data_IF_465105950868
#
_entry.id   IF_465105950868
#
_cell.length_a   1.000
_cell.length_b   1.000
_cell.length_c   1.000
_cell.angle_alpha   90.00
_cell.angle_beta   90.00
_cell.angle_gamma   90.00
#
_symmetry.space_group_name_H-M   'P 1'
#
loop_
_entity.id
_entity.type
_entity.pdbx_description
1 polymer ?
#
# COMPACT_ATOMS: atom_id res chain seq x y z
N UNK A 1 -7.09 -1.33 8.25
CA UNK A 1 -7.37 -2.50 8.02
C UNK A 1 -8.81 -2.40 7.79
N UNK A 2 -10.13 -1.86 8.54
CA UNK A 2 -11.31 -1.36 8.85
C UNK A 2 -11.30 -0.70 7.11
N UNK A 3 -10.96 -0.05 6.55
CA UNK A 3 -11.08 1.05 5.66
C UNK A 3 -10.97 0.17 4.22
N UNK A 4 -9.99 -0.64 4.62
CA UNK A 4 -9.75 -1.55 3.10
C UNK A 4 -10.47 -2.70 2.85
N UNK A 5 -11.36 -3.64 4.15
CA UNK A 5 -12.11 -4.45 4.22
C UNK A 5 -13.52 -3.54 3.78
N UNK A 6 -14.18 -2.63 4.18
CA UNK A 6 -15.21 -1.66 3.90
C UNK A 6 -14.99 -1.42 2.18
N UNK A 7 -13.91 -1.61 1.91
CA UNK A 7 -13.78 -1.00 0.06
C UNK A 7 -13.56 -2.46 -0.77
N UNK A 8 -12.89 -3.29 -0.10
CA UNK A 8 -13.46 -4.73 -0.83
C UNK A 8 -14.46 -5.27 -1.06
N UNK A 9 -15.23 -4.99 0.32
CA UNK A 9 -17.52 -5.70 0.07
C UNK A 9 -17.67 -4.56 -0.87
N UNK A 10 -17.38 -3.28 -0.75
CA UNK A 10 -18.40 -2.70 -1.64
C UNK A 10 -18.20 -2.39 -2.57
N UNK A 11 -16.49 -2.90 -3.19
CA UNK A 11 -16.17 -3.05 -5.05
C UNK A 11 -16.09 -4.24 -5.88
N UNK A 12 -15.69 -4.96 -4.50
CA UNK A 12 -15.76 -6.14 -4.85
C UNK A 12 -14.26 -6.53 -5.59
N UNK A 13 -13.47 -5.47 -5.37
CA UNK A 13 -11.44 -5.72 -5.65
C UNK A 13 -10.69 -4.89 -5.25
N UNK A 14 -9.30 -5.63 -5.49
CA UNK A 14 -8.32 -4.79 -4.32
C UNK A 14 -7.36 -4.20 -5.72
N UNK A 15 -7.74 -3.71 -7.16
CA UNK A 15 -7.00 -3.56 -7.86
C UNK A 15 -7.12 -1.99 -7.76
N UNK A 16 -5.83 -1.70 -7.75
CA UNK A 16 -5.57 -0.01 -7.25
C UNK A 16 -6.40 0.99 -8.61
N UNK A 17 -6.06 0.11 -9.92
CA UNK A 17 -6.79 1.25 -10.59
C UNK A 17 -8.31 1.36 -11.15
N UNK A 18 -8.48 0.38 -10.41
CA UNK A 18 -10.16 -0.36 -10.76
C UNK A 18 -10.77 0.57 -9.48
N UNK A 19 -10.07 0.28 -8.22
CA UNK A 19 -10.78 1.35 -7.25
C UNK A 19 -10.70 2.64 -7.21
N UNK A 20 -9.79 3.45 -8.28
CA UNK A 20 -9.25 4.59 -8.53
C UNK A 20 -10.25 5.38 -9.71
N UNK A 21 -11.03 4.29 -10.18
CA UNK A 21 -12.01 4.80 -11.13
C UNK A 21 -13.42 4.49 -10.54
N UNK A 22 -13.65 3.73 -9.34
CA UNK A 22 -14.84 3.86 -8.25
C UNK A 22 -14.65 5.24 -7.19
N UNK A 23 -13.44 5.30 -7.02
CA UNK A 23 -13.85 6.62 -6.22
C UNK A 23 -13.42 7.58 -6.95
N UNK A 24 -13.45 7.73 -8.35
CA UNK A 24 -13.57 9.22 -9.15
C UNK A 24 -12.28 10.19 -8.98
N UNK A 25 -11.14 9.20 -8.82
CA UNK A 25 -9.52 9.75 -8.99
C UNK A 25 -9.08 9.38 -9.39
N UNK A 26 -8.84 10.41 -10.77
CA UNK A 26 -7.81 10.50 -11.95
C UNK A 26 -6.39 9.94 -12.03
N UNK A 27 -6.28 8.78 -12.70
CA UNK A 27 -4.80 8.24 -12.95
C UNK A 27 -3.95 8.47 -13.99
N UNK A 28 -2.58 9.52 -14.06
CA UNK A 28 -2.36 9.70 -15.47
C UNK A 28 -0.61 8.75 -14.85
N UNK A 29 0.33 8.81 -16.23
CA UNK A 29 1.20 8.18 -16.26
C UNK A 29 2.34 9.18 -16.59
N UNK A 30 2.88 9.63 -16.13
CA UNK A 30 3.79 10.73 -16.82
C UNK A 30 5.13 10.61 -16.34
N UNK A 31 6.02 11.36 -16.72
CA UNK A 31 7.70 11.50 -16.29
C UNK A 31 7.47 12.42 -14.88
N UNK A 32 8.22 11.67 -13.80
CA UNK A 32 8.06 12.56 -12.47
C UNK A 32 9.77 12.74 -12.12
N UNK A 33 10.24 12.79 -12.42
CA UNK A 33 11.95 12.71 -12.11
C UNK A 33 12.54 11.70 -11.37
N UNK A 34 12.40 12.26 -10.00
CA UNK A 34 13.04 11.22 -9.18
C UNK A 34 11.69 10.50 -8.31
N UNK A 35 10.62 11.16 -8.63
CA UNK A 35 9.37 10.38 -7.61
C UNK A 35 8.84 9.49 -8.53
N UNK A 36 8.13 7.99 -7.95
CA UNK A 36 7.94 7.09 -8.32
C UNK A 36 5.90 7.19 -8.30
N UNK A 37 5.53 8.23 -7.47
CA UNK A 37 4.07 8.46 -7.50
C UNK A 37 4.10 10.03 -7.14
N UNK A 38 2.71 10.53 -6.89
CA UNK A 38 2.34 11.75 -6.33
C UNK A 38 0.73 11.68 -6.53
N UNK A 39 -0.18 11.73 -5.26
CA UNK A 39 -1.62 12.15 -5.28
C UNK A 39 -1.04 13.64 -4.62
N UNK A 40 -1.94 14.03 -5.55
CA UNK A 40 -2.81 15.85 -5.39
C UNK A 40 -3.82 15.93 -6.05
N UNK A 41 -4.43 17.40 -5.92
CA UNK A 41 -5.38 18.17 -6.59
C UNK A 41 -5.46 18.93 -7.61
N UNK A 42 -6.11 18.68 -8.96
CA UNK A 42 -5.66 19.89 -9.68
C UNK A 42 -7.00 20.16 -10.40
N UNK A 43 -7.17 21.10 -10.64
CA UNK A 43 -8.56 21.45 -10.10
C UNK A 43 -9.91 21.45 -9.41
N UNK A 44 -9.64 21.27 -8.42
CA UNK A 44 -10.39 20.81 -7.24
C UNK A 44 -10.86 18.86 -7.44
N UNK A 45 -10.39 18.12 -8.54
CA UNK A 45 -9.76 16.98 -8.59
C UNK A 45 -9.10 15.99 -8.17
N UNK A 46 -9.16 14.82 -7.65
CA UNK A 46 -8.48 14.17 -6.93
C UNK A 46 -7.20 12.93 -8.03
N UNK A 47 -6.23 13.71 -8.35
CA UNK A 47 -5.15 12.89 -9.26
C UNK A 47 -3.89 12.21 -8.97
N UNK A 48 -3.89 10.84 -9.26
CA UNK A 48 -3.10 10.19 -8.73
C UNK A 48 -1.75 10.65 -10.17
N UNK A 49 -1.06 11.01 -10.11
CA UNK A 49 0.40 10.86 -10.68
C UNK A 49 1.07 9.78 -10.78
N UNK A 50 1.49 8.60 -11.39
CA UNK A 50 2.34 7.52 -11.50
C UNK A 50 3.88 7.89 -13.03
N UNK A 51 4.71 7.76 -12.11
CA UNK A 51 5.96 7.90 -12.89
C UNK A 51 6.08 6.63 -14.14
N UNK A 52 5.96 7.15 -15.38
CA UNK A 52 6.50 6.37 -16.42
C UNK A 52 7.87 5.66 -16.48
N UNK A 53 8.78 6.01 -15.90
CA UNK A 53 10.40 5.46 -15.48
C UNK A 53 10.53 4.53 -15.04
N UNK A 54 9.01 3.91 -14.36
CA UNK A 54 8.95 2.63 -13.23
C UNK A 54 8.25 1.32 -14.53
N UNK A 55 8.46 0.37 -14.26
CA UNK A 55 7.52 -0.80 -14.70
C UNK A 55 6.30 -1.06 -14.15
N UNK A 56 5.48 -1.86 -14.27
CA UNK A 56 3.83 -2.34 -14.57
C UNK A 56 3.77 -2.47 -13.43
N UNK A 57 4.45 -3.61 -12.70
CA UNK A 57 3.89 -4.17 -11.35
C UNK A 57 4.52 -3.13 -10.35
N UNK A 58 5.77 -2.27 -10.07
CA UNK A 58 5.95 -1.53 -9.71
C UNK A 58 4.58 0.18 -9.43
N UNK A 59 4.12 0.37 -10.78
CA UNK A 59 3.51 0.95 -10.81
C UNK A 59 1.70 0.70 -10.10
N UNK A 60 1.58 -0.31 -10.13
CA UNK A 60 0.27 -0.87 -9.00
C UNK A 60 0.16 -0.79 -7.85
N UNK A 61 1.61 -0.88 -7.25
CA UNK A 61 1.79 -1.16 -5.75
C UNK A 61 1.89 0.81 -5.58
N UNK A 62 2.78 1.44 -6.34
CA UNK A 62 2.59 2.73 -6.48
C UNK A 62 1.29 3.40 -6.07
N UNK A 63 0.29 3.13 -7.48
CA UNK A 63 -1.02 3.34 -7.48
C UNK A 63 -2.16 3.12 -6.14
N UNK A 64 -1.66 1.88 -5.49
CA UNK A 64 -2.48 1.13 -4.16
C UNK A 64 -1.83 2.24 -3.08
N UNK A 65 -0.37 2.68 -3.08
CA UNK A 65 -0.36 3.88 -2.00
C UNK A 65 -0.43 5.02 -2.17
N UNK A 66 -0.98 5.43 -3.18
CA UNK A 66 -1.59 6.98 -3.74
C UNK A 66 -2.75 7.08 -3.29
N UNK A 67 -3.61 5.83 -3.72
CA UNK A 67 -4.74 5.55 -3.69
C UNK A 67 -4.95 5.38 -1.73
N UNK A 68 -4.05 5.00 -1.05
CA UNK A 68 -4.19 4.84 0.28
C UNK A 68 -4.24 6.60 0.95
N UNK A 69 -3.25 7.50 0.41
CA UNK A 69 -3.54 9.06 0.34
C UNK A 69 -4.67 9.29 0.30
N UNK A 70 -5.35 9.55 -0.65
CA UNK A 70 -6.71 9.76 -1.26
C UNK A 70 -7.42 9.27 0.12
N UNK A 71 -7.86 8.25 0.27
CA UNK A 71 -8.46 7.70 1.41
C UNK A 71 -8.23 7.96 3.21
N UNK A 72 -7.45 8.01 3.04
CA UNK A 72 -6.89 8.46 4.40
C UNK A 72 -6.58 9.72 4.79
N UNK A 73 -5.94 10.62 3.54
CA UNK A 73 -5.60 11.98 3.83
C UNK A 73 -5.71 13.05 3.19
N UNK A 74 -7.43 12.70 2.44
CA UNK A 74 -7.63 14.08 1.19
C UNK A 74 -7.56 15.01 1.62
N UNK A 75 -7.82 15.28 2.87
CA UNK A 75 -7.56 17.01 3.62
C UNK A 75 -6.43 17.48 3.30
N UNK A 76 -5.33 16.73 3.89
CA UNK A 76 -4.22 17.03 3.91
C UNK A 76 -3.51 17.29 2.07
N UNK A 77 -3.77 16.75 1.22
CA UNK A 77 -3.44 16.21 -0.06
C UNK A 77 -4.07 17.72 -0.79
N UNK A 78 -5.38 18.12 -0.27
CA UNK A 78 -6.08 19.83 -0.26
C UNK A 78 -5.53 20.83 -0.04
N UNK A 79 -4.89 20.58 1.04
CA UNK A 79 -3.67 21.81 1.56
C UNK A 79 -2.50 21.57 0.92
N UNK A 80 -2.47 21.30 0.00
CA UNK A 80 -1.10 21.29 -0.81
C UNK A 80 0.21 20.68 0.31
N UNK A 81 -0.47 19.71 1.18
CA UNK A 81 0.96 19.50 2.08
C UNK A 81 1.61 18.45 1.81
N UNK A 82 1.33 16.83 1.06
CA UNK A 82 1.86 16.15 0.54
C UNK A 82 2.41 15.99 -0.67
N UNK A 83 3.34 15.99 -1.23
CA UNK A 83 4.76 16.71 -1.75
C UNK A 83 5.85 15.78 -1.61
N UNK A 84 5.73 14.52 -1.29
CA UNK A 84 7.51 13.58 -1.58
C UNK A 84 7.16 12.11 -1.07
N UNK A 85 7.27 11.75 -2.26
CA UNK A 85 6.76 10.15 -1.59
C UNK A 85 8.14 9.25 -1.94
N UNK A 86 8.01 8.65 -0.50
CA UNK A 86 9.64 7.80 -0.50
C UNK A 86 9.13 6.24 -0.25
N UNK A 87 9.05 5.88 -0.84
CA UNK A 87 8.76 3.85 -0.89
C UNK A 87 9.16 3.52 0.54
N UNK A 88 8.27 3.28 1.29
CA UNK A 88 8.51 2.69 2.83
C UNK A 88 8.84 3.28 3.77
N UNK A 89 8.64 4.86 3.69
CA UNK A 89 9.14 5.72 4.41
C UNK A 89 8.21 5.30 6.09
N UNK A 90 8.55 4.83 6.98
CA UNK A 90 7.81 4.49 8.38
C UNK A 90 8.04 5.72 9.49
N UNK A 91 8.56 6.58 9.32
CA UNK A 91 8.71 7.89 10.00
C UNK A 91 7.46 8.83 9.76
N UNK A 92 7.41 8.81 8.35
CA UNK A 92 6.47 9.81 8.37
C UNK A 92 4.69 9.23 8.73
N UNK A 93 3.89 9.59 9.56
CA UNK A 93 2.64 9.11 10.14
C UNK A 93 2.02 8.66 8.99
N UNK A 94 1.76 9.63 7.94
CA UNK A 94 1.06 9.67 6.73
C UNK A 94 1.34 8.48 5.84
N UNK A 95 2.75 8.48 5.68
CA UNK A 95 3.50 7.55 4.58
C UNK A 95 3.34 5.99 5.43
N UNK A 96 3.31 5.85 6.67
CA UNK A 96 3.21 4.65 7.60
C UNK A 96 1.79 4.28 7.41
N UNK A 97 0.70 5.08 7.46
CA UNK A 97 -0.96 5.02 7.37
C UNK A 97 -0.83 4.36 5.94
N UNK A 98 -0.49 5.05 4.43
CA UNK A 98 -0.68 4.83 3.25
C UNK A 98 0.28 3.35 2.94
N UNK A 99 1.33 2.99 3.16
CA UNK A 99 1.86 1.96 3.22
C UNK A 99 1.34 0.69 3.69
N UNK A 100 0.45 1.00 4.75
CA UNK A 100 -0.65 -0.13 5.78
C UNK A 100 -1.57 -0.38 5.09
N UNK A 101 -2.26 0.62 4.54
CA UNK A 101 -3.13 0.34 3.43
C UNK A 101 -3.17 -0.44 2.05
N UNK A 102 -1.59 -0.22 1.59
CA UNK A 102 -1.23 -0.67 0.64
C UNK A 102 -1.19 -2.33 0.70
N UNK A 103 -0.37 -2.48 1.45
CA UNK A 103 -0.09 -4.22 2.41
C UNK A 103 -1.31 -4.75 2.60
N UNK A 104 -2.75 -4.03 3.35
CA UNK A 104 -3.73 -4.94 3.34
C UNK A 104 -4.85 -4.58 2.63
N UNK A 105 -4.36 -3.94 1.51
CA UNK A 105 -5.17 -4.11 0.56
C UNK A 105 -4.77 -4.89 -1.05
N UNK A 106 -3.19 -5.79 -1.12
CA UNK A 106 -2.70 -6.54 -1.81
C UNK A 106 -2.61 -7.53 -1.15
N UNK A 107 -2.13 -7.77 0.22
CA UNK A 107 -1.99 -9.44 1.02
C UNK A 107 -3.34 -9.62 2.01
N UNK A 108 -3.46 -10.91 1.83
CA UNK A 108 -4.59 -11.58 2.42
C UNK A 108 -4.12 -12.27 3.78
N UNK A 109 -4.78 -11.84 4.63
CA UNK A 109 -4.29 -12.25 5.84
C UNK A 109 -4.30 -14.00 5.74
N UNK A 110 -5.76 -14.44 5.31
CA UNK A 110 -5.22 -16.22 5.68
C UNK A 110 -4.72 -16.48 4.69
N UNK A 111 -3.98 -15.73 3.27
CA UNK A 111 -2.87 -16.30 2.79
C UNK A 111 -1.75 -16.36 3.03
N UNK A 112 -1.55 -15.70 3.66
CA UNK A 112 -0.14 -15.18 4.77
C UNK A 112 0.06 -16.16 5.96
N UNK A 113 -1.09 -16.07 6.63
CA UNK A 113 -1.11 -17.29 8.04
C UNK A 113 -0.88 -18.57 7.71
N UNK A 114 -1.56 -18.82 5.82
CA UNK A 114 -1.82 -20.26 5.64
C UNK A 114 -0.07 -21.11 5.13
N UNK A 115 0.91 -19.73 4.83
CA UNK A 115 2.29 -20.13 4.51
C UNK A 115 3.07 -20.15 5.58
N UNK A 116 2.75 -19.32 6.64
CA UNK A 116 3.41 -19.64 7.88
C UNK A 116 3.13 -20.49 8.89
N UNK A 117 2.24 -21.07 8.66
CA UNK A 117 1.72 -22.31 9.06
C UNK A 117 2.13 -23.62 8.35
N UNK A 118 2.74 -23.44 7.04
CA UNK A 118 3.55 -24.07 6.41
C UNK A 118 4.71 -24.45 6.84
N UNK A 119 5.40 -23.33 7.65
CA UNK A 119 6.67 -23.13 7.84
C UNK A 119 7.33 -22.05 6.45
N UNK A 120 6.92 -21.14 5.56
CA UNK A 120 7.21 -20.48 5.18
C UNK A 120 7.98 -19.53 6.23
N UNK A 121 9.38 -18.70 5.30
CA UNK A 121 9.89 -17.48 5.81
C UNK A 121 9.04 -16.49 5.19
N UNK A 122 9.26 -15.63 5.70
CA UNK A 122 8.94 -14.26 4.92
C UNK A 122 9.33 -14.05 3.90
N UNK A 123 10.98 -14.34 3.48
CA UNK A 123 11.52 -14.38 2.19
C UNK A 123 10.86 -15.17 1.07
N UNK A 124 10.16 -16.42 1.71
CA UNK A 124 9.75 -17.23 0.66
C UNK A 124 8.38 -16.94 0.31
N UNK A 125 7.35 -16.18 1.47
CA UNK A 125 6.27 -15.76 1.35
C UNK A 125 6.23 -14.45 -0.05
N UNK A 126 7.27 -13.46 0.64
CA UNK A 126 7.63 -12.62 -0.78
C UNK A 126 7.59 -12.89 -2.06
N UNK A 127 8.21 -14.04 -2.45
CA UNK A 127 8.29 -14.76 -3.77
C UNK A 127 6.99 -15.21 -3.98
N UNK A 128 6.74 -16.02 -3.35
CA UNK A 128 5.34 -16.97 -3.58
C UNK A 128 4.13 -15.46 -4.33
N UNK A 129 3.93 -14.68 -3.23
CA UNK A 129 2.66 -13.66 -3.22
C UNK A 129 3.44 -12.46 -4.11
N UNK A 130 5.06 -12.52 -4.83
CA UNK A 130 5.41 -11.80 -5.75
C UNK A 130 5.14 -9.90 -5.50
N UNK A 131 5.49 -10.04 -3.93
CA UNK A 131 5.79 -8.81 -3.35
C UNK A 131 6.82 -8.75 -3.10
N UNK A 132 7.07 -7.26 -2.56
CA UNK A 132 8.78 -6.71 -1.63
C UNK A 132 8.45 -7.44 -0.26
N UNK A 133 9.49 -8.16 0.18
CA UNK A 133 9.48 -8.09 1.27
C UNK A 133 9.25 -6.94 2.67
N UNK A 134 9.67 -6.15 1.90
CA UNK A 134 9.19 -4.63 3.17
C UNK A 134 8.14 -4.49 3.15
N UNK A 135 6.89 -5.00 1.95
CA UNK A 135 5.78 -4.89 2.20
C UNK A 135 5.00 -5.85 2.79
N UNK A 136 5.05 -6.97 2.89
CA UNK A 136 5.21 -8.23 4.00
C UNK A 136 5.31 -8.05 5.22
N UNK A 137 6.57 -7.17 6.09
CA UNK A 137 6.99 -7.07 7.01
C UNK A 137 5.91 -6.03 7.35
N UNK A 138 5.37 -5.25 7.01
CA UNK A 138 4.40 -3.85 7.23
C UNK A 138 3.16 -4.72 7.50
N UNK A 139 3.29 -5.56 6.54
CA UNK A 139 1.58 -6.29 6.52
C UNK A 139 1.66 -7.06 7.91
N UNK A 140 2.64 -8.05 8.55
CA UNK A 140 2.61 -8.89 9.55
C UNK A 140 2.58 -8.12 11.10
N UNK A 141 3.59 -7.02 11.07
CA UNK A 141 3.23 -6.14 12.13
C UNK A 141 1.89 -5.65 11.91
N UNK A 142 0.96 -5.38 11.13
CA UNK A 142 -0.43 -5.01 11.07
C UNK A 142 -1.20 -5.68 11.43
N UNK A 143 -1.19 -7.49 11.20
CA UNK A 143 -1.74 -8.82 12.17
C UNK A 143 -1.59 -9.24 13.61
N UNK A 144 -0.01 -8.90 13.81
CA UNK A 144 0.41 -8.51 15.05
C UNK A 144 -0.40 -7.96 15.93
N UNK A 145 -0.48 -7.06 15.38
CA UNK A 145 -1.20 -5.52 16.29
C UNK A 145 -2.89 -6.18 16.49
N UNK A 146 -3.46 -6.92 15.31
CA UNK A 146 -4.77 -7.01 15.28
C UNK A 146 -4.99 -8.68 15.91
N UNK A 147 -3.71 -8.84 16.65
CA UNK A 147 -4.09 -10.17 17.53
C UNK A 147 -3.22 -11.62 16.73
N UNK A 148 -2.45 -11.34 16.06
CA UNK A 148 -2.06 -12.38 15.02
C UNK A 148 -0.44 -13.39 15.85
N UNK A 149 -0.58 -14.36 16.25
CA UNK A 149 0.23 -14.87 17.16
C UNK A 149 1.33 -15.60 16.18
N UNK A 150 2.73 -15.02 16.12
CA UNK A 150 3.81 -15.40 15.12
C UNK A 150 5.06 -15.81 16.44
N UNK A 151 4.67 -16.51 17.21
CA UNK A 151 6.46 -16.71 17.98
C UNK A 151 7.42 -17.52 17.81
N UNK A 152 7.00 -17.64 16.40
CA UNK A 152 8.61 -18.17 15.80
C UNK A 152 9.22 -17.72 14.57
N UNK A 153 8.62 -16.19 14.04
CA UNK A 153 9.30 -15.60 13.40
C UNK A 153 10.25 -14.66 13.52
N UNK A 154 11.18 -15.09 14.31
CA UNK A 154 12.33 -14.20 15.05
C UNK A 154 13.42 -13.86 13.86
N UNK A 155 13.20 -14.34 12.16
CA UNK A 155 13.81 -13.84 11.22
C UNK A 155 13.85 -12.19 11.03
N UNK A 156 14.61 -11.62 11.99
CA UNK A 156 15.13 -9.86 11.68
C UNK A 156 13.50 -8.91 11.46
N UNK A 157 12.52 -9.45 12.41
CA UNK A 157 11.21 -8.47 12.05
C UNK A 157 11.80 -7.11 13.19
N UNK A 158 12.55 -6.53 12.89
CA UNK A 158 13.04 -4.80 13.81
C UNK A 158 11.43 -4.35 13.58
N UNK A 159 10.83 -4.34 14.48
CA UNK A 159 9.48 -3.11 14.85
C UNK A 159 10.24 -1.92 14.80
N UNK A 160 9.96 -1.05 13.85
CA UNK A 160 10.02 0.37 13.65
C UNK A 160 9.06 0.89 14.33
#
# INVERSE_FOLDING_TARGET
FEVVEELKEKYGTTAPFVLCEYLGVKVSISPLGSLKGLYTYIDNEPVIIISSTIKRIPQLLVCGHELGHHVLHANIAMQGALREFTFFNMRDKTEAEANRFLANLNIDDDELDTLFREGRSVTEAAQILCFPEELLNIKIADMVRRGYEYENYSGNIRLF
#
